data_IF_460058590201
#
_entry.id   IF_460058590201
#
_cell.length_a   1.000
_cell.length_b   1.000
_cell.length_c   1.000
_cell.angle_alpha   90.00
_cell.angle_beta   90.00
_cell.angle_gamma   90.00
#
_symmetry.space_group_name_H-M   'P 1'
#
loop_
_entity.id
_entity.type
_entity.pdbx_description
1 polymer ?
#
# COMPACT_ATOMS: atom_id res chain seq x y z
N UNK A 1 -20.70 6.93 0.72
CA UNK A 1 -20.07 7.46 1.68
C UNK A 1 -18.48 7.24 1.59
N UNK A 2 -17.24 7.75 1.56
CA UNK A 2 -15.94 8.43 1.53
C UNK A 2 -15.49 7.95 2.89
N UNK A 3 -14.75 6.77 3.01
CA UNK A 3 -13.71 6.59 4.20
C UNK A 3 -13.59 7.40 5.25
N UNK A 4 -13.96 7.64 6.34
CA UNK A 4 -13.91 8.73 7.21
C UNK A 4 -12.07 9.01 7.20
N UNK A 5 -12.09 10.62 7.39
CA UNK A 5 -10.59 10.79 7.68
C UNK A 5 -9.49 10.16 8.46
N UNK A 6 -8.78 9.31 8.59
CA UNK A 6 -7.73 8.29 9.25
C UNK A 6 -8.18 6.59 8.96
N UNK A 7 -9.46 6.39 8.65
CA UNK A 7 -9.40 4.89 8.56
C UNK A 7 -8.41 4.97 6.81
N UNK A 8 -7.59 4.03 7.30
CA UNK A 8 -6.63 3.40 5.99
C UNK A 8 -7.69 2.45 5.14
N UNK A 9 -7.98 3.46 4.10
CA UNK A 9 -8.56 2.81 2.53
C UNK A 9 -7.97 1.65 2.51
N UNK A 10 -8.61 0.51 2.15
CA UNK A 10 -8.40 -0.78 1.52
C UNK A 10 -8.16 -0.30 -0.34
N UNK A 11 -7.05 -0.04 -0.75
CA UNK A 11 -6.55 -0.05 -2.21
C UNK A 11 -5.58 -0.49 -2.74
N UNK A 12 -5.58 -0.73 -3.75
CA UNK A 12 -4.88 -1.40 -4.86
C UNK A 12 -3.70 0.07 -4.67
N UNK A 13 -2.46 -0.86 -5.17
CA UNK A 13 -0.98 0.08 -6.16
C UNK A 13 -1.87 0.91 -7.27
N UNK A 14 -2.28 0.15 -8.47
CA UNK A 14 -2.78 0.91 -9.58
C UNK A 14 -3.97 2.16 -9.02
N UNK A 15 -5.00 2.25 -8.16
CA UNK A 15 -5.67 2.99 -7.63
C UNK A 15 -4.87 3.94 -6.87
N UNK A 16 -3.50 3.54 -5.98
CA UNK A 16 -3.07 4.75 -5.62
C UNK A 16 -2.41 5.87 -6.58
N UNK A 17 -1.85 5.16 -7.76
CA UNK A 17 -1.29 6.03 -8.65
C UNK A 17 -1.97 6.34 -9.72
N UNK A 18 -3.26 5.65 -10.18
CA UNK A 18 -4.35 6.30 -10.73
C UNK A 18 -5.33 7.81 -10.74
N UNK A 19 -5.47 7.79 -8.95
CA UNK A 19 -6.10 8.97 -8.61
C UNK A 19 -5.49 9.88 -7.61
N UNK A 20 -5.44 10.84 -7.98
CA UNK A 20 -5.35 11.81 -7.10
C UNK A 20 -5.62 12.58 -5.76
N UNK A 21 -6.94 11.93 -5.30
CA UNK A 21 -7.61 11.63 -4.48
C UNK A 21 -6.97 10.94 -3.22
N UNK A 22 -6.26 10.06 -3.62
CA UNK A 22 -5.28 9.03 -2.68
C UNK A 22 -4.20 9.40 -2.50
N UNK A 23 -4.06 10.66 -2.63
CA UNK A 23 -2.75 11.52 -2.34
C UNK A 23 -2.87 12.04 -1.00
N UNK A 24 -2.08 12.09 -0.05
CA UNK A 24 -2.14 12.61 1.40
C UNK A 24 -2.80 11.70 2.37
N UNK A 25 -3.64 10.47 1.87
CA UNK A 25 -3.98 9.51 2.18
C UNK A 25 -3.87 8.50 2.69
N UNK A 26 -4.23 8.09 4.42
CA UNK A 26 -4.05 6.78 5.20
C UNK A 26 -4.50 5.60 4.22
N UNK A 27 -3.77 4.76 3.54
CA UNK A 27 -4.31 3.79 2.79
C UNK A 27 -3.49 2.38 3.38
N UNK A 28 -4.16 1.12 3.26
CA UNK A 28 -3.25 0.12 3.22
C UNK A 28 -3.42 -0.61 1.98
N UNK A 29 -2.09 -0.97 1.34
CA UNK A 29 -2.11 -1.70 0.02
C UNK A 29 -1.53 -2.72 0.89
N UNK A 30 -1.51 -4.12 -1.21
CA UNK A 30 -0.54 -5.47 -1.17
C UNK A 30 0.08 -5.17 -1.73
N UNK A 31 1.45 -6.12 -1.85
CA UNK A 31 1.81 -6.13 -2.50
C UNK A 31 3.23 -7.07 -2.33
N UNK A 32 3.89 -7.61 -3.01
CA UNK A 32 4.80 -8.37 -3.37
C UNK A 32 6.17 -7.76 -3.63
N UNK A 33 7.28 -8.24 -2.00
CA UNK A 33 8.16 -6.94 -2.10
C UNK A 33 9.41 -7.54 -3.15
N UNK A 34 9.86 -6.88 -4.19
CA UNK A 34 10.85 -6.82 -4.86
C UNK A 34 12.23 -6.62 -4.46
N UNK A 35 12.25 -5.37 -3.75
CA UNK A 35 13.60 -4.75 -3.19
C UNK A 35 13.76 -4.31 -2.08
N UNK A 36 14.73 -4.69 -1.42
CA UNK A 36 14.80 -3.75 -0.13
C UNK A 36 16.46 -3.10 0.12
N UNK A 37 16.28 -1.63 0.38
CA UNK A 37 17.50 -0.96 0.77
C UNK A 37 16.90 -0.64 2.16
N UNK A 38 18.03 -1.64 3.35
CA UNK A 38 17.80 -1.20 4.55
C UNK A 38 18.15 -0.07 4.91
N UNK A 39 19.83 0.45 4.25
CA UNK A 39 20.50 2.04 4.41
C UNK A 39 19.36 3.20 3.85
N UNK A 40 18.61 3.22 3.03
CA UNK A 40 17.90 4.00 2.56
C UNK A 40 16.78 3.77 3.40
N UNK A 41 15.89 2.77 3.23
CA UNK A 41 14.89 2.93 4.27
C UNK A 41 13.77 2.72 3.63
N UNK A 42 14.06 2.35 1.87
CA UNK A 42 13.14 1.72 0.98
C UNK A 42 12.94 0.80 0.41
N UNK A 43 11.72 0.33 -0.03
CA UNK A 43 11.39 -0.77 -0.59
C UNK A 43 10.70 -0.42 -1.89
N UNK A 44 10.68 -1.53 -2.88
CA UNK A 44 9.86 -1.51 -3.79
C UNK A 44 8.94 -2.49 -3.75
N UNK A 45 7.65 -2.41 -4.19
CA UNK A 45 6.71 -3.45 -3.84
C UNK A 45 5.90 -3.80 -5.37
N UNK A 46 5.46 -5.10 -5.85
CA UNK A 46 4.74 -4.97 -6.93
C UNK A 46 3.38 -5.55 -6.74
N UNK A 47 2.22 -5.26 -7.79
CA UNK A 47 0.98 -6.06 -7.64
C UNK A 47 0.49 -6.18 -8.60
N UNK A 48 -0.24 -6.85 -9.25
CA UNK A 48 -0.57 -7.05 -11.08
C UNK A 48 0.09 -6.17 -11.55
N UNK A 49 1.63 -6.24 -11.75
CA UNK A 49 2.27 -5.38 -12.84
C UNK A 49 2.85 -4.10 -12.42
N UNK A 50 2.34 -3.51 -11.85
CA UNK A 50 2.26 -2.38 -10.73
C UNK A 50 2.67 -1.97 -9.79
N UNK A 51 4.15 -1.10 -10.09
CA UNK A 51 4.94 -0.91 -8.89
C UNK A 51 4.76 0.24 -8.33
N UNK A 52 5.05 -0.18 -6.61
CA UNK A 52 5.42 1.41 -5.67
C UNK A 52 6.75 1.21 -5.13
N UNK A 53 7.02 2.76 -4.42
CA UNK A 53 7.91 3.01 -3.61
C UNK A 53 7.31 2.85 -2.12
N UNK A 54 7.94 2.14 -1.42
CA UNK A 54 7.47 2.67 -0.18
C UNK A 54 8.44 2.16 0.85
N UNK A 55 8.50 3.96 1.31
CA UNK A 55 9.42 4.23 2.31
C UNK A 55 9.50 3.62 3.99
N UNK A 56 10.57 2.90 4.45
CA UNK A 56 9.88 1.88 5.73
C UNK A 56 10.62 2.54 6.61
N UNK A 57 11.08 4.21 7.09
CA UNK A 57 11.72 5.00 8.15
C UNK A 57 10.55 5.04 8.94
N UNK A 58 9.27 5.24 9.31
CA UNK A 58 8.43 4.80 10.35
C UNK A 58 7.98 3.65 10.73
N UNK A 59 8.72 2.48 10.02
CA UNK A 59 8.23 1.21 10.51
C UNK A 59 8.57 0.55 11.88
N UNK A 60 7.70 0.61 12.36
CA UNK A 60 7.92 -0.16 14.05
C UNK A 60 8.59 -1.97 13.46
N UNK A 61 9.73 -2.03 13.32
CA UNK A 61 10.78 -2.87 12.69
C UNK A 61 10.40 -4.27 13.51
N UNK A 62 10.20 -3.86 15.24
CA UNK A 62 10.78 -4.72 16.21
C UNK A 62 10.75 -6.45 16.41
N UNK A 63 10.08 -6.82 15.09
CA UNK A 63 10.23 -8.12 15.03
C UNK A 63 9.74 -8.63 13.31
N UNK A 64 9.83 -7.62 12.53
CA UNK A 64 9.65 -7.40 11.45
C UNK A 64 10.59 -7.94 10.70
N UNK A 65 10.79 -9.00 9.96
CA UNK A 65 12.31 -9.30 8.64
C UNK A 65 11.65 -9.15 7.29
N UNK A 66 11.82 -8.17 6.45
CA UNK A 66 11.25 -7.63 5.23
C UNK A 66 11.78 -9.04 4.22
N UNK A 67 11.14 -9.96 3.50
CA UNK A 67 11.59 -11.19 2.98
C UNK A 67 11.37 -10.57 1.20
N UNK A 68 12.48 -10.60 0.55
CA UNK A 68 12.21 -10.46 -0.60
C UNK A 68 11.40 -11.86 -0.95
N UNK A 69 10.55 -11.42 -2.02
CA UNK A 69 9.58 -12.23 -2.66
C UNK A 69 8.08 -12.31 -2.21
N UNK A 70 7.86 -12.29 -0.56
CA UNK A 70 7.36 -12.53 -0.19
C UNK A 70 5.72 -11.14 -0.11
N UNK A 71 4.64 -11.51 -0.10
CA UNK A 71 3.39 -10.68 -0.16
C UNK A 71 3.49 -9.62 1.26
N UNK A 72 3.34 -8.51 1.36
CA UNK A 72 3.09 -8.09 2.44
C UNK A 72 1.96 -6.89 2.40
N UNK A 73 1.18 -6.44 3.47
CA UNK A 73 0.16 -5.37 3.26
C UNK A 73 1.09 -4.23 4.09
N UNK A 74 1.24 -3.11 3.76
CA UNK A 74 1.32 -1.96 4.25
C UNK A 74 0.68 -1.08 4.26
N UNK A 75 0.23 -0.43 5.48
CA UNK A 75 -0.36 0.89 6.18
C UNK A 75 0.45 2.22 6.12
N UNK A 76 -0.12 3.41 5.67
CA UNK A 76 0.60 4.35 5.60
C UNK A 76 0.52 5.27 5.17
N UNK A 77 0.43 6.31 5.06
CA UNK A 77 0.36 7.33 3.93
C UNK A 77 1.12 7.61 3.22
N UNK A 78 0.42 7.87 1.83
CA UNK A 78 0.74 8.21 0.18
C UNK A 78 1.08 9.94 0.31
N UNK A 79 1.68 9.96 -0.57
CA UNK A 79 2.48 11.51 -0.89
C UNK A 79 2.55 11.17 -2.15
N UNK A 80 3.12 13.08 -2.70
CA UNK A 80 3.69 12.76 -4.20
C UNK A 80 5.10 13.48 -3.74
N UNK A 81 6.17 12.92 -4.25
CA UNK A 81 7.52 14.06 -4.43
C UNK A 81 7.94 14.13 -5.70
N UNK A 82 8.03 15.66 -5.47
CA UNK A 82 8.62 16.20 -6.80
C UNK A 82 10.39 16.24 -6.84
N UNK A 83 11.07 15.28 -6.43
CA UNK A 83 12.24 15.82 -6.16
C UNK A 83 13.10 15.75 -7.43
N UNK A 84 12.85 16.32 -8.02
CA UNK A 84 14.26 16.82 -8.68
C UNK A 84 13.29 15.56 -10.56
N UNK A 85 12.62 15.17 -10.48
CA UNK A 85 12.03 14.94 -11.77
C UNK A 85 10.54 14.28 -12.20
N UNK A 86 10.07 13.47 -12.82
CA UNK A 86 8.98 13.27 -12.58
C UNK A 86 7.61 12.92 -11.20
N UNK A 87 6.79 13.55 -11.29
CA UNK A 87 5.91 13.49 -9.77
C UNK A 87 5.78 11.52 -9.99
N UNK A 88 6.21 11.59 -8.73
CA UNK A 88 6.71 9.67 -8.25
C UNK A 88 5.58 9.92 -6.77
N UNK A 89 4.91 8.64 -6.75
CA UNK A 89 3.62 8.58 -5.57
C UNK A 89 4.37 7.62 -4.87
N UNK A 90 4.41 7.57 -3.44
CA UNK A 90 5.17 7.33 -2.25
C UNK A 90 3.94 6.53 -1.21
N UNK A 91 4.70 6.02 -0.27
CA UNK A 91 4.00 5.80 0.73
C UNK A 91 4.88 5.73 1.52
N UNK A 92 4.62 6.33 3.14
CA UNK A 92 5.40 6.04 3.85
C UNK A 92 4.58 5.01 4.80
N UNK A 93 5.26 3.88 5.32
CA UNK A 93 5.06 2.39 5.95
C UNK A 93 4.80 3.12 7.22
N UNK A 94 3.74 2.50 8.18
CA UNK A 94 3.76 2.66 9.81
C UNK A 94 3.75 1.06 9.86
N UNK A 95 3.09 0.43 9.15
CA UNK A 95 2.83 -1.09 10.07
C UNK A 95 2.97 -1.90 8.22
N UNK A 96 3.49 -2.99 8.54
CA UNK A 96 3.45 -4.06 7.72
C UNK A 96 3.32 -5.33 7.71
N UNK A 97 2.74 -5.84 7.33
CA UNK A 97 2.26 -7.45 7.97
C UNK A 97 2.61 -8.47 6.23
N UNK A 98 3.64 -9.79 6.91
CA UNK A 98 3.63 -10.46 5.60
C UNK A 98 2.50 -11.42 5.45
N UNK A 99 1.93 -11.91 4.68
CA UNK A 99 0.24 -12.64 4.06
C UNK A 99 1.00 -13.63 2.65
N UNK A 100 1.48 -14.24 2.94
CA UNK A 100 2.32 -14.89 1.95
C UNK A 100 1.22 -16.31 1.85
N UNK A 101 0.57 -16.56 2.82
CA UNK A 101 -0.74 -17.59 2.69
C UNK A 101 -2.33 -17.20 2.34
N UNK A 102 -1.97 -16.07 1.50
CA UNK A 102 -3.18 -15.02 1.99
C UNK A 102 -3.87 -15.54 0.02
N UNK A 103 -4.53 -16.12 0.32
CA UNK A 103 -5.42 -16.04 -1.18
C UNK A 103 -6.16 -14.45 -1.61
N UNK A 104 -4.76 -14.10 -2.45
CA UNK A 104 -5.38 -12.88 -3.49
C UNK A 104 -6.09 -12.69 -3.97
N UNK A 105 -7.07 -14.02 -5.07
CA UNK A 105 -8.34 -13.79 -5.07
C UNK A 105 -9.27 -13.79 -4.12
N UNK A 106 -9.81 -14.46 -3.38
CA UNK A 106 -10.74 -14.66 -2.08
C UNK A 106 -10.78 -12.75 -1.91
N UNK A 107 -9.83 -12.51 -1.32
CA UNK A 107 -9.15 -11.03 -0.59
C UNK A 107 -9.56 -9.96 -1.91
N UNK A 108 -9.35 -9.93 -3.16
CA UNK A 108 -10.06 -9.02 -4.35
C UNK A 108 -11.51 -9.07 -4.50
N UNK A 109 -11.77 -10.11 -4.31
CA UNK A 109 -13.62 -10.51 -4.49
C UNK A 109 -14.14 -10.24 -3.25
N UNK A 110 -13.89 -10.53 -1.87
CA UNK A 110 -14.10 -9.85 -0.67
C UNK A 110 -14.05 -8.32 -0.87
N UNK A 111 -12.98 -7.70 -1.07
CA UNK A 111 -13.21 -6.26 -1.32
C UNK A 111 -13.88 -5.64 -1.92
N UNK A 112 -14.22 -6.34 -3.60
CA UNK A 112 -14.91 -5.74 -4.29
C UNK A 112 -16.49 -5.79 -3.74
N UNK A 113 -16.95 -6.62 -3.14
CA UNK A 113 -18.14 -6.81 -2.36
C UNK A 113 -18.11 -5.98 -1.36
N UNK A 114 -16.91 -5.37 -0.24
CA UNK A 114 -17.26 -4.85 0.55
C UNK A 114 -17.78 -3.33 0.22
N UNK A 115 -17.01 -2.81 -1.10
CA UNK A 115 -17.10 -1.43 -1.68
C UNK A 115 -18.64 -1.42 -2.20
N UNK A 116 -18.88 -2.53 -2.95
CA UNK A 116 -20.22 -2.49 -3.53
C UNK A 116 -21.52 -2.26 -2.19
N UNK A 117 -21.09 -2.69 -1.07
CA UNK A 117 -22.15 -2.55 0.59
C UNK A 117 -21.98 -1.14 0.95
N UNK A 118 -20.95 -0.52 0.54
CA UNK A 118 -20.76 0.77 1.06
C UNK A 118 -20.97 1.83 0.18
N UNK A 119 -21.21 1.39 -1.36
CA UNK A 119 -21.91 2.56 -2.36
C UNK A 119 -23.13 2.66 -1.83
N UNK A 120 -23.78 1.04 -1.75
CA UNK A 120 -25.24 0.99 -1.70
C UNK A 120 -26.10 2.09 -0.26
N UNK A 121 -25.07 1.71 0.67
CA UNK A 121 -25.84 2.90 1.95
C UNK A 121 -25.15 4.04 2.02
N UNK A 122 -24.42 5.01 0.47
CA UNK A 122 -23.64 5.90 0.21
C UNK A 122 -25.02 7.36 0.17
#
# INVERSE_FOLDING_TARGET
>A
MVAPLGCCEIVQIAEVLADPQLQNRSVRITGRLQTYDAQRKIAIISFQDVSMVVETQRLALENLRLQLGSMYQFLGETYASNQGGPTEVRLVARVARNVDSLDIDLFLEALAMRRQFLASRG
#
